data_IF_633787466868
#
_entry.id   IF_633787466868
#
_cell.length_a   1.000
_cell.length_b   1.000
_cell.length_c   1.000
_cell.angle_alpha   90.00
_cell.angle_beta   90.00
_cell.angle_gamma   90.00
#
_symmetry.space_group_name_H-M   'P 1'
#
loop_
_entity.id
_entity.type
_entity.pdbx_description
1 polymer ?
#
# COMPACT_ATOMS: atom_id res chain seq x y z
N UNK A 1 2.27 8.10 8.66
CA UNK A 1 1.80 7.80 7.65
C UNK A 1 3.12 7.61 6.46
N UNK A 2 3.13 5.91 5.98
CA UNK A 2 3.50 5.96 4.90
C UNK A 2 3.60 6.79 3.96
N UNK A 3 5.33 7.42 3.92
CA UNK A 3 5.86 8.61 2.86
C UNK A 3 6.48 7.56 1.43
N UNK A 4 4.96 7.16 0.93
CA UNK A 4 4.97 6.74 -0.61
C UNK A 4 5.17 7.78 -1.48
N UNK A 5 5.92 8.09 -2.79
CA UNK A 5 5.62 9.06 -3.60
C UNK A 5 7.71 8.44 -4.54
N UNK A 6 7.47 9.05 -5.51
CA UNK A 6 8.70 8.83 -6.95
C UNK A 6 10.01 9.12 -5.94
N UNK A 7 10.75 9.50 -5.25
CA UNK A 7 12.09 9.27 -5.05
C UNK A 7 12.15 7.79 -4.47
N UNK A 8 11.14 7.00 -3.58
CA UNK A 8 10.97 5.72 -3.29
C UNK A 8 10.82 4.96 -4.22
N UNK A 9 9.93 4.96 -5.42
CA UNK A 9 10.02 4.45 -6.75
C UNK A 9 11.51 4.15 -7.42
N UNK A 10 11.28 5.96 -7.52
CA UNK A 10 13.34 5.73 -8.58
C UNK A 10 14.33 4.68 -7.66
N UNK A 11 14.26 4.71 -6.19
CA UNK A 11 15.34 4.00 -5.74
C UNK A 11 14.83 2.55 -5.81
N UNK A 12 13.94 1.98 -6.09
CA UNK A 12 13.74 0.96 -6.01
C UNK A 12 13.17 0.41 -7.67
N UNK A 13 13.62 1.06 -8.12
CA UNK A 13 14.10 0.77 -10.10
C UNK A 13 14.86 0.85 -9.85
N UNK A 14 16.35 1.79 -9.62
CA UNK A 14 17.69 1.74 -9.36
C UNK A 14 18.53 0.89 -9.41
N UNK A 15 18.08 -0.47 -8.79
CA UNK A 15 18.95 -1.93 -8.83
C UNK A 15 19.52 -2.26 -7.55
N UNK A 16 19.83 -1.08 -6.59
CA UNK A 16 20.20 -1.28 -5.48
C UNK A 16 19.82 -2.71 -4.68
N UNK A 17 21.00 -3.78 -4.34
CA UNK A 17 20.62 -5.10 -3.58
C UNK A 17 19.92 -4.60 -2.12
N UNK A 18 18.06 -4.64 -2.22
CA UNK A 18 17.26 -4.87 -0.90
C UNK A 18 17.14 -5.86 -0.04
N UNK A 19 17.52 -5.74 0.99
CA UNK A 19 17.11 -6.99 2.30
C UNK A 19 16.36 -7.97 1.69
N UNK A 20 15.97 -9.33 1.51
CA UNK A 20 15.03 -10.04 1.20
C UNK A 20 13.85 -10.07 2.03
N UNK A 21 13.91 -8.79 2.77
CA UNK A 21 12.60 -8.54 3.18
C UNK A 21 12.05 -7.49 2.51
N UNK A 22 10.86 -7.87 2.30
CA UNK A 22 10.21 -6.00 1.63
C UNK A 22 8.81 -5.63 2.37
N UNK A 23 8.60 -4.58 2.81
CA UNK A 23 7.17 -4.13 3.12
C UNK A 23 5.86 -4.13 2.28
N UNK A 24 5.63 -5.02 2.25
CA UNK A 24 4.67 -4.70 0.88
C UNK A 24 2.83 -4.50 1.86
N UNK A 25 1.92 -3.61 1.13
CA UNK A 25 0.52 -3.49 1.81
C UNK A 25 -0.49 -3.59 0.66
N UNK A 26 -1.31 -4.42 0.31
CA UNK A 26 -1.73 -4.80 -0.63
C UNK A 26 -3.60 -4.40 0.11
N UNK A 27 -4.08 -4.47 -1.01
CA UNK A 27 -5.46 -4.52 -1.12
C UNK A 27 -6.07 -5.18 -1.96
N UNK A 28 -7.41 -5.20 -2.78
CA UNK A 28 -8.32 -5.36 -3.37
C UNK A 28 -8.81 -4.47 -4.07
N UNK A 29 -9.19 -3.91 -5.44
CA UNK A 29 -9.54 -3.49 -6.49
C UNK A 29 -10.91 -4.07 -7.07
N UNK A 30 -11.70 -3.81 -7.06
CA UNK A 30 -12.95 -4.32 -7.60
C UNK A 30 -13.09 -4.02 -9.05
N UNK A 31 -13.60 -4.78 -10.20
CA UNK A 31 -13.84 -4.18 -12.00
C UNK A 31 -14.54 -3.07 -11.30
N UNK A 32 -15.40 -2.47 -10.67
CA UNK A 32 -15.70 -1.58 -10.06
C UNK A 32 -15.46 -0.43 -9.60
N UNK A 33 -13.91 -0.44 -9.73
CA UNK A 33 -12.91 0.29 -9.30
C UNK A 33 -13.08 0.95 -7.67
N UNK A 34 -14.14 -0.03 -6.76
CA UNK A 34 -13.87 -0.07 -5.08
C UNK A 34 -12.66 -0.83 -4.74
N UNK A 35 -12.46 -0.14 -3.57
CA UNK A 35 -11.18 -0.24 -2.82
C UNK A 35 -11.39 -1.40 -1.14
N UNK A 36 -11.12 -2.61 -1.69
CA UNK A 36 -11.00 -3.54 -0.25
C UNK A 36 -10.12 -3.78 0.58
N UNK A 37 -9.96 -2.67 1.82
CA UNK A 37 -8.38 -2.70 2.51
C UNK A 37 -9.31 -3.41 3.80
N UNK A 38 -9.17 -4.41 4.19
CA UNK A 38 -9.46 -5.11 5.82
C UNK A 38 -8.44 -4.98 6.80
N UNK A 39 -7.57 -3.87 6.23
CA UNK A 39 -6.41 -3.97 7.13
C UNK A 39 -6.50 -2.39 7.58
N UNK A 40 -6.49 -1.83 6.66
CA UNK A 40 -6.96 -0.45 6.87
C UNK A 40 -7.22 0.19 8.37
N UNK A 41 -8.19 -0.30 8.72
CA UNK A 41 -9.02 0.85 9.84
C UNK A 41 -7.85 0.61 11.38
N UNK A 42 -7.24 -1.08 11.41
CA UNK A 42 -6.41 -1.44 12.28
C UNK A 42 -4.98 -0.70 12.15
N UNK A 43 -4.61 -0.85 10.38
CA UNK A 43 -3.62 -0.04 10.20
C UNK A 43 -3.16 1.51 11.15
N UNK A 44 -4.36 2.61 10.67
CA UNK A 44 -4.67 3.44 10.82
C UNK A 44 -4.63 3.63 12.61
N UNK A 45 -5.60 3.05 13.04
CA UNK A 45 -5.52 3.20 14.83
C UNK A 45 -4.14 2.67 15.12
N UNK A 46 -3.24 1.98 14.70
CA UNK A 46 -1.81 1.23 15.05
C UNK A 46 -1.00 2.32 15.04
N UNK A 47 -0.74 2.76 13.70
CA UNK A 47 -0.14 4.42 13.34
C UNK A 47 -0.23 5.62 14.44
N UNK A 48 -1.84 5.48 14.79
CA UNK A 48 -2.10 6.82 15.39
C UNK A 48 -2.18 6.37 16.99
N UNK A 49 -1.81 5.51 16.95
CA UNK A 49 -1.97 5.12 18.92
C UNK A 49 -3.47 4.93 19.39
N UNK A 50 -4.51 4.73 18.59
CA UNK A 50 -5.60 4.66 19.03
C UNK A 50 -6.37 3.10 19.15
N UNK A 51 -6.83 2.73 20.25
CA UNK A 51 -6.94 1.87 20.44
C UNK A 51 -8.67 1.05 20.32
N UNK A 52 -8.89 2.03 19.99
CA UNK A 52 -10.80 2.26 19.80
C UNK A 52 -10.56 1.71 18.45
N UNK A 53 -9.45 2.04 17.91
CA UNK A 53 -9.78 1.56 15.90
C UNK A 53 -9.68 0.17 15.44
N UNK A 54 -9.14 -0.54 16.62
CA UNK A 54 -9.05 -1.86 16.00
C UNK A 54 -10.11 -2.65 15.57
N UNK A 55 -10.05 -3.33 14.41
CA UNK A 55 -11.15 -4.52 13.89
C UNK A 55 -12.15 -3.44 13.71
N UNK A 56 -12.12 -2.10 13.40
CA UNK A 56 -13.28 -0.86 13.08
C UNK A 56 -13.17 -1.24 11.18
N UNK A 57 -14.76 -0.70 11.33
CA UNK A 57 -15.17 -0.96 9.77
C UNK A 57 -14.92 0.75 9.06
N UNK A 58 -14.57 0.92 8.21
CA UNK A 58 -14.60 2.08 7.23
C UNK A 58 -15.15 1.48 6.16
N UNK A 59 -16.21 2.42 5.73
CA UNK A 59 -17.03 2.96 4.06
C UNK A 59 -17.60 3.81 3.87
N UNK A 60 -17.15 4.38 2.72
CA UNK A 60 -17.85 5.94 2.08
C UNK A 60 -17.32 5.64 0.69
N UNK A 61 -17.72 6.66 -0.16
CA UNK A 61 -17.37 6.86 -1.35
C UNK A 61 -16.06 7.98 -0.75
N UNK A 62 -15.07 7.26 -1.99
CA UNK A 62 -13.51 7.81 -2.22
C UNK A 62 -13.55 9.80 -2.41
N UNK A 63 -14.75 10.31 -2.80
CA UNK A 63 -14.58 11.69 -2.63
C UNK A 63 -14.96 12.43 -1.67
N UNK A 64 -15.76 11.53 -0.29
CA UNK A 64 -16.03 11.95 0.56
C UNK A 64 -14.99 11.95 1.37
N UNK A 65 -13.77 11.34 1.60
CA UNK A 65 -12.26 10.60 2.06
C UNK A 65 -11.61 11.88 1.66
N UNK A 66 -11.59 12.51 3.47
CA UNK A 66 -10.59 14.08 3.64
C UNK A 66 -9.29 13.72 4.75
N UNK A 67 -7.87 13.90 3.99
CA UNK A 67 -6.99 13.85 4.45
C UNK A 67 -6.26 12.11 3.98
N UNK A 68 -6.83 11.20 3.55
CA UNK A 68 -6.28 10.00 2.88
C UNK A 68 -6.54 10.11 1.29
N UNK A 69 -5.57 9.72 1.06
CA UNK A 69 -5.83 9.25 -0.55
C UNK A 69 -4.93 7.70 -0.84
N UNK A 70 -5.87 6.65 -1.54
CA UNK A 70 -5.15 5.72 -1.98
C UNK A 70 -3.97 5.82 -3.42
N UNK A 71 -2.71 5.68 -2.72
CA UNK A 71 -2.34 5.86 -4.07
C UNK A 71 -1.28 4.28 -3.98
N UNK A 72 -1.68 3.65 -5.27
CA UNK A 72 -0.53 2.28 -5.63
C UNK A 72 0.72 2.39 -5.56
N UNK A 73 1.48 1.52 -5.07
CA UNK A 73 2.80 1.46 -5.11
C UNK A 73 3.33 0.74 -6.16
N UNK A 74 1.98 -0.19 -6.43
CA UNK A 74 2.71 -1.50 -7.62
C UNK A 74 1.76 -1.38 -8.86
N UNK A 75 1.75 -1.43 -9.84
CA UNK A 75 0.62 -2.03 -11.00
C UNK A 75 1.70 -2.80 -11.32
N UNK A 76 0.57 -3.86 -11.15
CA UNK A 76 1.40 -5.30 -12.23
C UNK A 76 2.92 -6.16 -11.69
N UNK A 77 2.55 -7.03 -11.77
CA UNK A 77 3.99 -7.96 -11.90
C UNK A 77 5.51 -7.17 -12.51
N UNK A 78 5.02 -6.43 -13.44
CA UNK A 78 6.11 -5.59 -13.93
C UNK A 78 7.42 -4.97 -13.21
N UNK A 79 6.66 -4.25 -12.40
CA UNK A 79 7.27 -3.55 -11.13
C UNK A 79 8.22 -4.51 -10.30
N UNK A 80 7.55 -5.54 -9.65
CA UNK A 80 8.30 -6.87 -9.10
C UNK A 80 9.32 -7.14 -9.56
N UNK A 81 9.11 -7.22 -10.91
CA UNK A 81 10.22 -8.18 -11.78
C UNK A 81 11.39 -7.15 -12.10
N UNK A 82 11.24 -5.64 -12.06
CA UNK A 82 12.48 -5.09 -12.50
C UNK A 82 13.04 -4.43 -11.83
N UNK A 83 12.27 -4.56 -9.98
CA UNK A 83 12.84 -4.10 -8.83
C UNK A 83 13.60 -5.02 -8.21
N UNK A 84 13.58 -6.04 -8.75
CA UNK A 84 14.04 -7.63 -8.34
C UNK A 84 13.48 -8.00 -7.24
N UNK A 85 12.39 -7.31 -6.94
CA UNK A 85 11.39 -8.19 -5.51
C UNK A 85 11.21 -9.76 -6.37
N UNK A 86 10.43 -10.00 -6.99
CA UNK A 86 10.46 -11.11 -7.92
C UNK A 86 11.37 -11.88 -8.77
N UNK A 87 11.98 -12.49 -8.68
CA UNK A 87 12.77 -13.82 -9.49
C UNK A 87 12.09 -14.75 -9.82
N UNK A 88 12.42 -15.10 -11.23
CA UNK A 88 12.24 -16.60 -11.74
C UNK A 88 12.71 -17.34 -12.25
N UNK A 89 13.15 -18.00 -11.19
CA UNK A 89 14.55 -19.59 -10.92
C UNK A 89 14.59 -19.76 -13.02
#
# INVERSE_FOLDING_TARGET
MFKFGDPLIKSLLDGEPRSSVVNLHAWLTLPSMEIFDVTLSTTIAKVNNLTEGYGGVFSQHPDSLKGIAFKPMLLGEEFLIRSKLLRFE
#
